data_IF_358010662448
#
_entry.id   IF_358010662448
#
_cell.length_a   1.000
_cell.length_b   1.000
_cell.length_c   1.000
_cell.angle_alpha   90.00
_cell.angle_beta   90.00
_cell.angle_gamma   90.00
#
_symmetry.space_group_name_H-M   'P 1'
#
loop_
_entity.id
_entity.type
_entity.pdbx_description
1 polymer ?
#
# COMPACT_ATOMS: atom_id res chain seq x y z
N UNK A 1 20.03 -6.17 -10.26
CA UNK A 1 19.49 -6.72 -11.14
C UNK A 1 17.88 -6.57 -10.46
N UNK A 2 16.99 -5.48 -10.97
CA UNK A 2 15.60 -5.60 -10.38
C UNK A 2 14.82 -5.65 -12.18
N UNK A 3 14.18 -6.97 -11.74
CA UNK A 3 13.69 -7.62 -12.75
C UNK A 3 11.65 -6.75 -13.02
N UNK A 4 11.46 -6.44 -14.08
CA UNK A 4 10.26 -5.90 -14.28
C UNK A 4 9.05 -6.55 -13.81
N UNK A 5 8.81 -7.56 -13.46
CA UNK A 5 7.90 -8.24 -13.20
C UNK A 5 7.74 -7.66 -11.47
N UNK A 6 8.45 -7.25 -10.86
CA UNK A 6 8.65 -6.69 -9.21
C UNK A 6 8.01 -4.87 -8.99
N UNK A 7 7.64 -4.71 -10.59
CA UNK A 7 6.51 -3.17 -10.48
C UNK A 7 5.24 -3.77 -10.57
N UNK A 8 4.94 -4.62 -10.96
CA UNK A 8 3.18 -4.97 -10.53
C UNK A 8 2.81 -5.64 -9.78
N UNK A 9 4.13 -6.43 -9.27
CA UNK A 9 3.68 -7.09 -7.83
C UNK A 9 3.65 -5.99 -6.37
N UNK A 10 4.34 -4.83 -6.52
CA UNK A 10 4.74 -3.72 -5.62
C UNK A 10 3.31 -3.06 -5.53
N UNK A 11 2.86 -2.74 -6.89
CA UNK A 11 1.20 -2.18 -7.22
C UNK A 11 0.74 -3.37 -7.15
N UNK A 12 -0.07 -3.94 -6.76
CA UNK A 12 -0.89 -4.92 -6.36
C UNK A 12 -0.52 -5.11 -4.43
N UNK A 13 0.67 -5.17 -4.15
CA UNK A 13 0.85 -4.97 -3.00
C UNK A 13 0.86 -3.69 -1.83
N UNK A 14 1.35 -2.88 -2.69
CA UNK A 14 0.57 -1.64 -2.07
C UNK A 14 -1.27 -1.23 -1.94
N UNK A 15 -1.59 -1.62 -3.30
CA UNK A 15 -2.98 -1.50 -3.02
C UNK A 15 -3.96 -2.38 -2.24
N UNK A 16 -3.32 -3.79 -1.66
CA UNK A 16 -3.70 -4.85 -0.60
C UNK A 16 -3.64 -3.96 0.54
N UNK A 17 -2.35 -3.34 0.77
CA UNK A 17 -1.94 -2.99 2.30
C UNK A 17 -3.28 -1.73 2.53
N UNK A 18 -3.52 -0.89 1.23
CA UNK A 18 -4.69 -0.06 1.51
C UNK A 18 -5.42 -0.56 1.91
N UNK A 19 -6.02 -1.06 0.83
CA UNK A 19 -7.45 -2.00 1.17
C UNK A 19 -7.60 -2.88 2.40
N UNK A 20 -6.53 -3.09 2.87
CA UNK A 20 -6.69 -3.83 4.34
C UNK A 20 -6.82 -2.67 5.46
N UNK A 21 -6.53 -1.93 5.29
CA UNK A 21 -6.32 -0.54 6.07
C UNK A 21 -7.76 0.60 5.66
N UNK A 22 -8.65 0.39 4.65
CA UNK A 22 -9.81 0.50 4.50
C UNK A 22 -9.53 1.65 3.68
N UNK A 23 -8.76 2.35 3.04
CA UNK A 23 -7.75 3.12 2.05
C UNK A 23 -8.68 2.67 0.85
N UNK A 24 -8.92 3.41 0.02
CA UNK A 24 -9.55 3.22 -1.27
C UNK A 24 -9.02 4.23 -2.31
N UNK A 25 -8.01 3.49 -2.82
CA UNK A 25 -7.34 4.32 -3.64
C UNK A 25 -7.85 5.47 -4.81
N UNK A 26 -9.05 4.06 -5.32
CA UNK A 26 -9.63 4.92 -6.45
C UNK A 26 -10.44 6.62 -6.29
N UNK A 27 -10.87 6.39 -4.91
CA UNK A 27 -11.52 7.49 -4.15
C UNK A 27 -10.85 8.60 -3.91
N UNK A 28 -9.10 8.54 -3.44
CA UNK A 28 -8.57 9.18 -3.11
C UNK A 28 -8.19 9.97 -4.21
N UNK A 29 -8.00 8.82 -5.28
CA UNK A 29 -7.24 9.63 -6.95
C UNK A 29 -8.67 10.72 -7.08
N UNK A 30 -9.94 10.19 -7.31
CA UNK A 30 -11.44 10.87 -7.45
C UNK A 30 -11.19 11.79 -6.88
N UNK A 31 -10.98 11.90 -5.37
CA UNK A 31 -11.34 13.05 -4.73
C UNK A 31 -9.91 14.14 -4.92
N UNK A 32 -8.63 13.98 -5.86
CA UNK A 32 -7.43 14.57 -5.88
C UNK A 32 -6.79 14.59 -4.36
N UNK A 33 -7.51 14.16 -3.57
CA UNK A 33 -6.52 13.49 -2.64
C UNK A 33 -4.89 12.56 -2.52
N UNK A 34 -4.49 12.04 -3.83
CA UNK A 34 -3.49 11.29 -4.37
C UNK A 34 -3.46 11.50 -6.14
N UNK A 35 -2.56 12.10 -6.05
CA UNK A 35 -1.76 12.17 -7.58
C UNK A 35 -1.51 11.37 -8.22
N UNK A 36 -1.86 10.54 -9.67
CA UNK A 36 -1.50 9.60 -10.14
C UNK A 36 0.45 9.61 -10.02
N UNK A 37 0.86 10.60 -10.24
CA UNK A 37 2.67 10.86 -9.75
C UNK A 37 3.02 10.30 -8.30
N UNK A 38 2.14 10.34 -7.39
CA UNK A 38 2.15 10.32 -6.24
C UNK A 38 1.63 9.13 -5.51
N UNK A 39 1.26 8.67 -6.19
CA UNK A 39 0.80 7.09 -6.70
C UNK A 39 1.73 6.02 -6.69
N UNK A 40 2.96 6.73 -7.70
CA UNK A 40 3.46 6.26 -8.49
C UNK A 40 5.29 6.21 -7.70
N UNK A 41 4.88 7.52 -7.05
CA UNK A 41 5.74 7.57 -5.82
C UNK A 41 5.80 6.47 -4.56
N UNK A 42 4.70 6.27 -4.45
CA UNK A 42 4.07 5.32 -3.39
C UNK A 42 4.59 3.69 -4.00
N UNK A 43 4.60 3.39 -5.04
CA UNK A 43 4.58 1.99 -5.13
C UNK A 43 6.61 1.96 -5.60
N UNK A 44 7.26 2.77 -6.39
CA UNK A 44 8.50 2.83 -6.13
C UNK A 44 9.02 3.06 -4.87
N UNK A 45 8.79 3.80 -3.92
CA UNK A 45 9.22 3.37 -2.47
C UNK A 45 8.85 2.23 -1.59
N UNK A 46 7.56 1.83 -2.35
CA UNK A 46 7.49 0.08 -1.69
C UNK A 46 9.14 -0.58 -2.54
N UNK A 47 9.09 -0.67 -3.62
CA UNK A 47 9.60 -1.10 -4.58
C UNK A 47 11.32 -1.70 -3.93
N UNK A 48 11.73 -0.38 -3.45
CA UNK A 48 12.31 -0.82 -2.91
C UNK A 48 12.88 -1.14 -1.50
N UNK A 49 11.61 -1.22 -0.90
CA UNK A 49 11.76 -1.76 0.77
C UNK A 49 12.09 -2.94 0.62
N UNK A 50 12.46 -3.69 1.81
CA UNK A 50 13.31 -5.25 2.19
C UNK A 50 12.31 -5.82 2.98
N UNK A 51 11.38 -5.46 3.60
CA UNK A 51 10.02 -5.69 4.36
C UNK A 51 8.70 -6.29 3.50
N UNK A 52 9.14 -6.17 2.21
CA UNK A 52 7.66 -6.72 1.07
C UNK A 52 7.48 -7.92 1.34
N UNK A 53 8.34 -9.11 1.70
CA UNK A 53 8.32 -10.39 2.69
C UNK A 53 7.02 -10.16 3.88
N UNK A 54 7.53 -9.42 4.54
CA UNK A 54 6.88 -9.07 6.23
C UNK A 54 5.22 -8.45 5.87
N UNK A 55 5.24 -8.15 4.70
CA UNK A 55 3.86 -7.14 4.30
C UNK A 55 3.01 -8.45 3.61
N UNK A 56 3.59 -9.06 2.44
CA UNK A 56 2.70 -10.27 2.43
C UNK A 56 2.62 -10.93 3.40
N UNK A 57 3.31 -11.57 4.51
CA UNK A 57 2.66 -12.72 5.55
C UNK A 57 1.93 -12.01 6.08
N UNK A 58 2.11 -10.54 6.79
CA UNK A 58 0.86 -9.89 7.34
C UNK A 58 -0.72 -9.81 6.54
N UNK A 59 -0.31 -9.60 5.28
CA UNK A 59 -1.77 -10.08 4.18
C UNK A 59 -2.55 -11.21 4.52
N UNK A 60 -1.31 -12.07 4.24
CA UNK A 60 -1.92 -13.64 4.36
C UNK A 60 -2.82 -14.10 6.04
N UNK A 61 -2.36 -13.09 6.69
CA UNK A 61 -3.28 -13.10 8.48
C UNK A 61 -4.29 -11.72 8.02
N UNK A 62 -4.47 -11.76 7.42
CA UNK A 62 -5.13 -10.51 6.99
C UNK A 62 -7.01 -11.00 6.53
N UNK A 63 -6.91 -12.06 5.88
CA UNK A 63 -7.96 -12.91 5.08
C UNK A 63 -8.74 -13.38 6.32
N UNK A 64 -10.05 -12.61 6.25
CA UNK A 64 -11.22 -12.88 7.18
C UNK A 64 -10.79 -12.09 8.26
N UNK A 65 -10.20 -10.62 8.59
CA UNK A 65 -10.06 -9.90 9.70
C UNK A 65 -11.10 -9.02 9.40
N UNK A 66 -11.47 -8.20 10.59
CA UNK A 66 -11.60 -6.49 9.85
C UNK A 66 -10.82 -5.52 9.38
N UNK A 67 -11.15 -4.73 8.85
CA UNK A 67 -10.18 -3.73 8.28
C UNK A 67 -9.48 -3.08 9.49
N UNK A 68 -8.16 -3.07 9.32
CA UNK A 68 -7.06 -2.57 10.22
C UNK A 68 -7.23 -1.20 10.12
N UNK A 69 -7.29 -0.80 11.41
CA UNK A 69 -7.58 1.08 11.31
C UNK A 69 -5.96 1.68 11.05
N UNK A 70 -4.84 0.53 10.60
CA UNK A 70 -3.82 1.19 10.38
C UNK A 70 -2.74 0.28 9.55
N UNK A 71 -1.88 1.06 8.83
CA UNK A 71 -0.84 0.13 8.34
C UNK A 71 -0.04 -0.69 9.14
N UNK A 72 0.77 -1.67 8.70
CA UNK A 72 2.16 -2.13 9.96
C UNK A 72 3.26 -1.21 10.06
N UNK A 73 3.49 -1.01 11.59
CA UNK A 73 4.45 -0.19 11.70
C UNK A 73 5.65 -0.53 10.99
N UNK A 74 6.03 -1.54 10.56
CA UNK A 74 7.42 -1.84 9.32
C UNK A 74 7.03 -1.75 8.26
N UNK A 75 5.96 -1.22 7.86
CA UNK A 75 5.53 -0.69 6.05
C UNK A 75 6.00 0.82 6.04
N UNK A 76 6.74 0.88 4.97
CA UNK A 76 7.49 2.61 4.93
C UNK A 76 6.89 3.57 4.25
N UNK A 77 5.58 3.46 3.70
CA UNK A 77 4.97 4.09 2.78
C UNK A 77 3.24 4.19 3.98
N UNK A 78 3.45 3.02 4.88
CA UNK A 78 2.06 2.81 5.86
C UNK A 78 1.34 4.38 6.52
N UNK A 79 2.68 5.11 6.75
CA UNK A 79 2.19 6.41 6.80
C UNK A 79 1.76 7.40 6.36
N UNK A 80 2.17 7.07 4.93
CA UNK A 80 1.02 8.14 3.60
C UNK A 80 0.16 7.09 3.33
N UNK A 81 0.39 5.73 3.54
CA UNK A 81 -1.34 5.29 3.10
C UNK A 81 -2.19 5.77 4.26
N UNK A 82 -1.74 5.72 5.74
CA UNK A 82 -2.52 6.03 6.49
C UNK A 82 -2.97 7.82 6.29
N UNK A 83 -2.76 8.95 5.85
CA UNK A 83 -2.87 10.10 5.45
C UNK A 83 -3.71 10.32 4.41
N UNK A 84 -3.54 9.61 3.54
CA UNK A 84 -4.27 9.24 2.28
C UNK A 84 -6.35 8.87 2.95
N UNK A 85 -6.36 8.30 3.98
CA UNK A 85 -7.79 7.47 4.80
C UNK A 85 -8.84 8.86 4.82
N UNK A 86 -9.87 8.40 4.00
CA UNK A 86 -10.72 9.68 4.34
C UNK A 86 -11.25 9.34 6.18
N UNK A 87 -11.58 11.07 6.12
CA UNK A 87 -12.07 11.22 8.08
C UNK A 87 -13.56 10.84 8.04
#
# INVERSE_FOLDING_TARGET
MCFPGDTDFHFWLTRSVGRSIGLNFRQALDDGRLSPDGYLGLVQACQVCEHVASCQHWLGGQKGLPRQKRAPEFCRIGEKLDALKPH
#
